data_IF_146835032246
#
_entry.id   IF_146835032246
#
_cell.length_a   1.000
_cell.length_b   1.000
_cell.length_c   1.000
_cell.angle_alpha   90.00
_cell.angle_beta   90.00
_cell.angle_gamma   90.00
#
_symmetry.space_group_name_H-M   'P 1'
#
loop_
_entity.id
_entity.type
_entity.pdbx_description
1 polymer ?
#
# COMPACT_ATOMS: atom_id res chain seq x y z
N UNK A 1 -8.41 12.90 -8.80
CA UNK A 1 -8.39 12.70 -7.24
C UNK A 1 -7.82 12.91 -6.30
N UNK A 2 -8.44 14.14 -5.16
CA UNK A 2 -7.84 14.16 -3.63
C UNK A 2 -7.30 13.02 -2.71
N UNK A 3 -6.31 13.41 -2.16
CA UNK A 3 -5.75 12.56 -1.18
C UNK A 3 -6.84 11.47 -0.35
N UNK A 4 -7.96 12.32 -0.14
CA UNK A 4 -9.42 11.52 0.15
C UNK A 4 -10.25 10.33 -0.14
N UNK A 5 -9.78 10.13 -1.24
CA UNK A 5 -10.37 8.66 -2.35
C UNK A 5 -9.92 7.71 -2.17
N UNK A 6 -8.87 7.77 -1.89
CA UNK A 6 -7.41 6.18 -2.41
C UNK A 6 -8.36 4.75 -2.10
N UNK A 7 -9.04 4.74 -0.44
CA UNK A 7 -9.47 3.87 -0.27
C UNK A 7 -10.48 3.10 -0.12
N UNK A 8 -11.76 4.21 -1.14
CA UNK A 8 -12.53 3.44 -2.07
C UNK A 8 -12.38 3.04 -3.33
N UNK A 9 -11.25 3.83 -3.69
CA UNK A 9 -11.07 3.53 -5.49
C UNK A 9 -10.65 2.61 -5.56
N UNK A 10 -10.26 1.39 -4.85
CA UNK A 10 -9.57 -0.31 -5.09
C UNK A 10 -10.88 -0.92 -5.40
N UNK A 11 -12.23 -0.31 -4.65
CA UNK A 11 -13.35 -1.54 -4.73
C UNK A 11 -14.48 -0.81 -5.88
N UNK A 12 -14.35 0.34 -5.91
CA UNK A 12 -15.38 1.60 -6.88
C UNK A 12 -14.58 1.22 -8.16
N UNK A 13 -13.55 0.68 -8.27
CA UNK A 13 -12.20 0.49 -9.95
C UNK A 13 -12.78 -0.97 -10.48
N UNK A 14 -12.70 -1.78 -9.16
CA UNK A 14 -13.35 -3.25 -9.24
C UNK A 14 -14.53 -3.06 -9.88
N UNK A 15 -15.32 -2.65 -9.20
CA UNK A 15 -16.72 -2.79 -9.56
C UNK A 15 -17.30 -2.13 -10.62
N UNK A 16 -16.48 -0.96 -11.23
CA UNK A 16 -16.61 -0.31 -12.49
C UNK A 16 -15.92 -0.76 -13.65
N UNK A 17 -14.76 -1.92 -13.40
CA UNK A 17 -13.82 -2.42 -14.37
C UNK A 17 -14.92 -3.95 -14.69
N UNK A 18 -15.41 -4.17 -13.67
CA UNK A 18 -16.50 -5.07 -13.68
C UNK A 18 -17.96 -4.81 -14.48
N UNK A 19 -18.65 -3.96 -14.49
CA UNK A 19 -19.29 -3.45 -15.48
C UNK A 19 -18.72 -3.43 -16.65
N UNK A 20 -17.57 -2.83 -16.97
CA UNK A 20 -17.16 -2.54 -17.99
C UNK A 20 -16.43 -4.41 -18.87
N UNK A 21 -16.51 -5.29 -17.94
CA UNK A 21 -16.45 -6.72 -18.10
C UNK A 21 -14.96 -6.96 -18.62
N UNK A 22 -13.60 -5.57 -18.24
CA UNK A 22 -12.51 -5.52 -18.25
C UNK A 22 -11.89 -6.13 -17.30
N UNK A 23 -12.18 -6.40 -15.59
CA UNK A 23 -11.66 -6.54 -14.53
C UNK A 23 -10.94 -8.24 -14.77
N UNK A 24 -11.36 -9.27 -15.80
CA UNK A 24 -10.42 -10.28 -15.53
C UNK A 24 -9.33 -10.12 -16.42
N UNK A 25 -9.28 -9.02 -17.61
CA UNK A 25 -7.68 -8.65 -18.00
C UNK A 25 -6.76 -7.69 -17.05
N UNK A 26 -7.33 -7.28 -16.00
CA UNK A 26 -6.77 -6.14 -15.08
C UNK A 26 -5.83 -6.98 -14.37
N UNK A 27 -7.09 -7.90 -13.84
CA UNK A 27 -6.44 -8.82 -12.56
C UNK A 27 -5.46 -9.91 -12.78
N UNK A 28 -5.13 -9.96 -14.20
CA UNK A 28 -4.37 -11.31 -15.01
C UNK A 28 -5.20 -12.34 -15.17
N UNK A 29 -6.40 -12.82 -14.59
CA UNK A 29 -6.95 -14.31 -14.86
C UNK A 29 -7.70 -14.67 -16.30
N UNK A 30 -7.51 -13.31 -17.21
CA UNK A 30 -7.53 -13.85 -19.16
C UNK A 30 -6.32 -13.05 -19.21
N UNK A 31 -5.63 -14.14 -19.88
CA UNK A 31 -4.35 -14.32 -20.71
C UNK A 31 -4.69 -14.09 -21.92
N UNK A 32 -3.91 -13.46 -22.71
CA UNK A 32 -3.68 -13.04 -24.38
C UNK A 32 -3.59 -14.55 -24.66
N UNK A 33 -4.40 -15.07 -25.94
CA UNK A 33 -4.42 -15.98 -26.47
C UNK A 33 -2.97 -16.18 -27.46
N UNK A 34 -2.78 -17.78 -27.57
CA UNK A 34 -1.43 -17.34 -28.25
C UNK A 34 -2.00 -18.08 -29.92
N UNK A 35 -3.08 -18.49 -29.76
CA UNK A 35 -2.89 -19.01 -31.27
C UNK A 35 -4.18 -18.60 -32.64
N UNK A 36 -4.61 -17.56 -32.64
CA UNK A 36 -5.42 -16.91 -33.26
C UNK A 36 -5.62 -15.35 -33.10
N UNK A 37 -4.94 -14.90 -34.74
CA UNK A 37 -4.77 -13.13 -34.71
C UNK A 37 -5.96 -12.42 -34.58
N UNK A 38 -7.06 -12.66 -34.56
CA UNK A 38 -8.30 -12.31 -34.58
C UNK A 38 -8.86 -12.29 -32.76
N UNK A 39 -8.71 -13.01 -32.16
CA UNK A 39 -8.84 -13.49 -30.43
C UNK A 39 -7.36 -12.54 -30.00
N UNK A 40 -6.46 -12.76 -30.86
CA UNK A 40 -5.40 -11.43 -30.08
C UNK A 40 -5.78 -10.34 -30.10
N UNK A 41 -6.17 -9.97 -31.53
CA UNK A 41 -6.37 -8.19 -31.75
C UNK A 41 -7.51 -7.74 -31.17
N UNK A 42 -8.34 -8.84 -30.38
CA UNK A 42 -9.91 -8.52 -30.01
C UNK A 42 -9.62 -8.40 -28.49
N UNK A 43 -8.44 -9.26 -28.00
CA UNK A 43 -7.81 -9.51 -26.16
C UNK A 43 -6.86 -7.88 -26.26
N UNK A 44 -6.51 -7.85 -26.79
CA UNK A 44 -5.30 -6.64 -27.06
C UNK A 44 -6.40 -5.10 -26.94
N UNK A 45 -7.60 -5.48 -28.13
CA UNK A 45 -8.40 -3.70 -27.94
C UNK A 45 -8.97 -4.07 -26.55
N UNK A 46 -9.23 -4.79 -25.36
CA UNK A 46 -10.27 -5.14 -24.43
C UNK A 46 -8.60 -4.54 -23.49
N UNK A 47 -7.48 -4.46 -23.61
CA UNK A 47 -6.40 -4.66 -22.65
C UNK A 47 -6.14 -2.86 -22.57
N UNK A 48 -6.07 -2.22 -24.29
CA UNK A 48 -6.06 -0.49 -23.84
C UNK A 48 -7.42 -0.14 -23.86
N UNK A 49 -8.53 -0.93 -23.83
CA UNK A 49 -9.36 -0.29 -23.11
C UNK A 49 -9.02 -0.35 -21.78
N UNK A 50 -8.75 -1.19 -20.91
CA UNK A 50 -8.56 -1.52 -19.75
C UNK A 50 -7.41 -0.29 -19.30
N UNK A 51 -6.51 -0.07 -19.90
CA UNK A 51 -5.42 0.77 -19.53
C UNK A 51 -6.28 2.57 -19.75
N UNK A 52 -6.51 2.97 -20.82
CA UNK A 52 -7.41 3.84 -20.69
C UNK A 52 -8.03 4.18 -19.91
N UNK A 53 -9.35 3.45 -18.74
CA UNK A 53 -10.43 3.48 -18.51
C UNK A 53 -9.29 3.70 -16.78
N UNK A 54 -8.47 3.04 -16.51
CA UNK A 54 -7.57 2.92 -15.62
C UNK A 54 -6.78 4.77 -15.47
N UNK A 55 -6.28 5.09 -16.70
CA UNK A 55 -5.69 6.21 -16.91
C UNK A 55 -7.07 7.41 -16.86
N UNK A 56 -7.66 7.04 -17.35
CA UNK A 56 -8.90 8.28 -16.87
C UNK A 56 -9.15 8.67 -15.70
N UNK A 57 -8.80 7.56 -14.49
CA UNK A 57 -9.54 7.80 -13.29
C UNK A 57 -8.64 8.35 -12.19
N UNK A 58 -7.12 7.80 -12.66
CA UNK A 58 -6.09 8.64 -11.88
C UNK A 58 -5.77 9.64 -12.14
N UNK A 59 -5.74 10.71 -10.39
CA UNK A 59 -5.26 12.41 -10.70
C UNK A 59 -3.91 12.53 -11.60
N UNK A 60 -4.04 13.33 -12.44
CA UNK A 60 -3.10 14.53 -12.94
C UNK A 60 -0.99 14.16 -12.25
N UNK A 61 -1.56 14.09 -11.21
CA UNK A 61 -0.43 13.54 -10.07
C UNK A 61 0.30 12.20 -9.84
N UNK A 62 -0.85 11.51 -9.90
CA UNK A 62 -0.47 9.72 -9.89
C UNK A 62 -0.30 9.48 -11.42
N UNK A 63 -0.81 10.04 -12.36
CA UNK A 63 -0.32 9.97 -13.75
C UNK A 63 1.30 10.01 -14.20
N UNK A 64 1.99 11.23 -13.68
CA UNK A 64 3.40 11.13 -13.64
C UNK A 64 4.10 10.48 -13.10
N UNK A 65 3.70 9.75 -12.52
CA UNK A 65 4.02 8.36 -11.55
C UNK A 65 3.76 6.90 -12.49
N UNK A 66 2.82 7.05 -13.83
CA UNK A 66 2.19 5.98 -14.54
C UNK A 66 2.88 6.16 -16.09
N UNK A 67 2.98 7.19 -16.28
CA UNK A 67 3.30 7.23 -17.79
C UNK A 67 4.30 6.62 -18.45
N UNK A 68 5.15 5.77 -18.16
CA UNK A 68 6.06 4.90 -18.31
C UNK A 68 4.88 3.31 -18.92
N UNK A 69 3.85 3.25 -18.36
CA UNK A 69 3.42 2.28 -18.46
C UNK A 69 1.62 1.89 -19.39
N UNK A 70 1.64 2.69 -20.64
CA UNK A 70 0.94 2.68 -21.72
C UNK A 70 0.74 0.66 -22.34
N UNK A 71 1.56 -0.22 -21.99
CA UNK A 71 1.52 -1.01 -22.73
C UNK A 71 1.13 -2.34 -21.80
N UNK A 72 0.58 -1.93 -20.26
CA UNK A 72 -0.37 -3.29 -19.48
C UNK A 72 -1.25 -3.10 -19.01
N UNK A 73 -2.44 -3.21 -18.27
CA UNK A 73 -3.47 -2.92 -17.10
C UNK A 73 -2.81 -3.86 -16.58
N UNK A 74 -2.54 -5.10 -16.46
CA UNK A 74 -1.71 -5.60 -15.06
C UNK A 74 -0.76 -4.92 -14.36
N UNK A 75 0.05 -4.66 -15.27
CA UNK A 75 1.48 -3.67 -14.42
C UNK A 75 1.17 -2.42 -13.65
N UNK A 76 -0.51 -1.89 -14.32
CA UNK A 76 -0.56 -0.46 -13.27
C UNK A 76 -1.21 -1.18 -12.34
N UNK A 77 -2.31 -2.17 -12.02
CA UNK A 77 -2.50 -2.87 -10.94
C UNK A 77 -1.48 -3.44 -9.77
N UNK A 78 -0.40 -4.19 -10.47
CA UNK A 78 0.84 -4.35 -9.20
C UNK A 78 1.97 -2.98 -9.05
N UNK A 79 1.61 -1.96 -9.91
CA UNK A 79 2.13 -0.75 -9.02
C UNK A 79 1.21 0.07 -8.11
N UNK A 80 0.05 0.27 -8.13
CA UNK A 80 -1.53 -0.06 -7.16
C UNK A 80 -0.70 -0.63 -5.70
N UNK A 81 -1.32 -1.83 -5.90
CA UNK A 81 -0.14 -2.87 -4.88
C UNK A 81 1.14 -2.59 -3.98
N UNK A 82 2.07 -2.07 -5.03
CA UNK A 82 3.17 -1.36 -4.22
C UNK A 82 2.82 0.15 -3.32
N UNK A 83 1.96 0.74 -4.20
CA UNK A 83 1.53 1.93 -3.31
C UNK A 83 0.77 1.55 -1.71
N UNK A 84 -0.03 0.75 -1.93
CA UNK A 84 -0.15 0.27 -0.27
C UNK A 84 0.53 -0.30 0.54
N UNK A 85 1.58 -1.31 0.08
CA UNK A 85 3.05 -2.05 0.26
C UNK A 85 3.95 -0.43 1.08
N UNK A 86 3.70 0.64 0.17
CA UNK A 86 4.85 1.69 0.25
C UNK A 86 4.15 2.10 2.04
N UNK A 87 2.54 2.46 1.84
CA UNK A 87 1.96 3.16 3.06
C UNK A 87 1.84 2.44 4.33
N UNK A 88 2.32 0.99 4.18
CA UNK A 88 2.63 0.44 5.63
C UNK A 88 4.03 0.22 5.97
N UNK A 89 4.51 -0.17 5.22
CA UNK A 89 5.81 0.57 5.53
C UNK A 89 6.45 2.03 6.03
N UNK A 90 5.69 2.93 5.35
CA UNK A 90 5.99 4.20 6.05
C UNK A 90 4.92 4.24 7.21
N UNK A 91 4.25 3.90 7.85
CA UNK A 91 3.54 3.52 8.77
C UNK A 91 4.46 2.80 10.24
N UNK A 92 4.69 1.60 10.09
CA UNK A 92 6.14 1.35 10.63
C UNK A 92 7.09 2.61 10.79
N UNK A 93 7.67 3.14 9.90
CA UNK A 93 8.79 3.96 10.30
C UNK A 93 8.26 4.99 10.80
N UNK A 94 7.06 5.66 10.32
CA UNK A 94 6.13 7.00 11.46
C UNK A 94 6.70 6.67 12.85
N UNK A 95 5.86 5.48 13.29
CA UNK A 95 6.29 4.77 14.83
C UNK A 95 6.95 4.98 15.38
N UNK A 96 8.19 4.06 14.62
CA UNK A 96 9.80 4.14 14.76
C UNK A 96 10.16 5.58 15.29
N UNK A 97 9.97 6.57 13.97
CA UNK A 97 10.31 7.78 14.44
C UNK A 97 9.88 8.35 16.14
N UNK A 98 8.68 8.51 15.83
CA UNK A 98 8.12 8.43 16.90
C UNK A 98 8.76 8.27 18.42
N UNK A 99 8.61 6.80 18.20
CA UNK A 99 9.32 6.45 20.03
C UNK A 99 10.78 6.75 19.90
N UNK A 100 11.56 6.97 19.04
CA UNK A 100 13.26 8.06 19.09
C UNK A 100 12.95 8.96 18.81
N UNK A 101 12.04 9.70 18.91
CA UNK A 101 12.01 11.54 19.97
C UNK A 101 12.75 11.53 21.02
N UNK A 102 13.90 12.11 21.32
CA UNK A 102 14.13 12.33 22.46
C UNK A 102 14.24 14.15 22.39
N UNK A 103 14.61 14.39 23.80
CA UNK A 103 14.69 16.52 23.65
C UNK A 103 16.43 16.26 23.31
N UNK A 104 16.29 16.99 22.26
CA UNK A 104 17.83 17.61 21.95
C UNK A 104 18.45 18.88 22.75
N UNK A 105 19.28 18.50 22.82
CA UNK A 105 20.42 20.12 24.13
C UNK A 105 19.71 20.66 23.95
N UNK A 106 19.76 21.43 23.04
CA UNK A 106 19.31 23.33 22.48
C UNK A 106 17.63 23.37 22.61
N UNK A 107 17.15 22.58 22.80
CA UNK A 107 15.76 22.71 22.53
C UNK A 107 14.21 22.67 23.58
N UNK A 108 13.88 23.51 23.52
CA UNK A 108 12.67 23.70 24.63
C UNK A 108 11.44 22.83 24.61
N UNK A 109 11.01 22.76 25.86
CA UNK A 109 9.98 21.88 26.29
C UNK A 109 9.20 22.03 25.35
N UNK A 110 8.76 23.20 24.99
CA UNK A 110 7.18 23.61 24.11
C UNK A 110 7.68 22.81 22.56
N UNK A 111 9.11 23.26 22.25
CA UNK A 111 9.55 22.79 20.92
C UNK A 111 9.28 21.23 20.93
N UNK A 112 9.62 20.20 21.90
CA UNK A 112 9.81 19.36 21.77
C UNK A 112 8.56 18.52 21.87
N UNK A 113 7.34 19.87 22.99
CA UNK A 113 5.67 19.11 22.68
C UNK A 113 5.20 19.17 21.23
N UNK A 114 5.57 20.31 20.41
CA UNK A 114 5.31 20.70 19.07
C UNK A 114 5.88 19.62 18.20
N UNK A 115 6.73 19.06 18.43
CA UNK A 115 7.33 17.73 17.51
C UNK A 115 6.42 15.89 17.81
N UNK A 116 6.30 15.89 19.36
CA UNK A 116 5.72 14.95 18.99
C UNK A 116 4.03 15.12 18.72
N UNK A 117 3.54 16.20 18.54
CA UNK A 117 1.83 16.28 18.14
C UNK A 117 2.00 16.01 16.57
N UNK A 118 3.27 17.04 16.30
CA UNK A 118 3.43 16.76 14.54
C UNK A 118 4.17 15.17 13.82
N UNK A 119 4.84 14.61 15.32
CA UNK A 119 4.73 12.88 14.45
C UNK A 119 3.57 12.25 14.48
N UNK A 120 2.47 12.42 16.12
CA UNK A 120 1.46 11.68 16.14
C UNK A 120 0.53 12.08 14.65
N UNK A 121 0.54 13.31 14.42
CA UNK A 121 -0.11 13.56 13.44
C UNK A 121 0.09 13.14 11.98
N UNK A 122 1.28 12.47 11.75
CA UNK A 122 1.77 12.22 10.77
C UNK A 122 1.53 10.80 10.58
N UNK A 123 1.72 9.73 12.02
CA UNK A 123 0.82 8.63 12.09
C UNK A 123 -0.74 8.86 11.89
N UNK A 124 -1.50 9.68 12.21
CA UNK A 124 -2.79 10.04 12.44
C UNK A 124 -3.37 9.52 10.84
N UNK A 125 -2.18 10.41 9.65
CA UNK A 125 -2.43 10.61 8.15
C UNK A 125 -2.38 9.36 7.62
N UNK A 126 -1.61 8.75 8.05
CA UNK A 126 -1.10 7.10 7.70
C UNK A 126 -2.04 6.19 7.86
N UNK A 127 -3.07 6.67 8.73
CA UNK A 127 -4.52 5.48 8.85
C UNK A 127 -5.59 5.41 7.88
N UNK A 128 -5.68 4.22 7.76
CA UNK A 128 -6.49 3.57 6.69
C UNK A 128 -8.14 4.58 6.95
N UNK A 129 -8.35 5.53 6.35
CA UNK A 129 -9.48 6.69 6.14
C UNK A 129 -10.81 5.91 5.60
N UNK A 130 -10.47 4.39 5.56
CA UNK A 130 -11.91 3.53 4.73
C UNK A 130 -13.08 3.65 5.69
N UNK A 131 -14.28 4.43 5.00
CA UNK A 131 -15.39 4.35 5.54
C UNK A 131 -16.30 3.05 5.78
N UNK A 132 -15.38 2.09 5.10
CA UNK A 132 -16.40 0.90 4.84
C UNK A 132 -15.76 0.12 6.24
N UNK A 133 -14.59 -0.19 6.35
CA UNK A 133 -13.83 -0.63 7.70
C UNK A 133 -12.87 0.78 8.38
N UNK A 134 -13.70 1.39 9.26
CA UNK A 134 -12.84 2.86 10.18
C UNK A 134 -12.06 1.84 10.68
N UNK A 135 -10.69 2.68 10.88
CA UNK A 135 -9.71 2.49 11.74
C UNK A 135 -10.17 2.69 13.15
N UNK A 136 -9.95 1.07 14.11
CA UNK A 136 -10.29 1.17 15.19
C UNK A 136 -9.33 0.55 15.96
N UNK A 137 -9.07 0.89 17.35
CA UNK A 137 -8.78 0.96 18.46
C UNK A 137 -7.77 -0.40 18.37
N UNK A 138 -8.28 -1.91 18.02
CA UNK A 138 -7.74 -2.59 18.03
C UNK A 138 -6.92 -3.30 16.65
N UNK A 139 -6.74 -1.98 15.21
CA UNK A 139 -6.67 -2.18 14.67
C UNK A 139 -4.61 -1.13 15.07
N UNK A 140 -4.95 -0.60 16.02
CA UNK A 140 -3.98 0.31 16.97
C UNK A 140 -3.39 -0.77 17.56
N UNK A 141 -3.81 -1.54 18.34
CA UNK A 141 -3.52 -2.69 19.23
C UNK A 141 -2.38 -3.58 18.03
N UNK A 142 -3.09 -3.74 17.25
CA UNK A 142 -2.44 -4.78 16.16
C UNK A 142 -1.14 -3.89 15.72
N UNK A 143 -0.95 -2.71 15.10
CA UNK A 143 -0.05 -1.88 14.81
C UNK A 143 1.09 -2.26 15.68
N UNK A 144 1.12 -1.88 16.90
CA UNK A 144 2.07 -1.64 18.26
C UNK A 144 2.76 -3.04 18.05
N UNK A 145 1.34 -4.58 18.32
CA UNK A 145 2.27 -5.39 18.23
C UNK A 145 2.73 -5.72 17.71
N UNK A 146 2.50 -5.39 16.07
CA UNK A 146 3.64 -6.02 15.01
C UNK A 146 5.35 -5.03 14.99
N UNK A 147 4.67 -3.51 15.62
CA UNK A 147 5.90 -2.61 15.85
C UNK A 147 6.56 -3.55 16.94
N UNK A 148 5.81 -4.09 17.92
CA UNK A 148 7.07 -4.51 18.91
C UNK A 148 7.71 -5.71 18.81
N UNK A 149 7.41 -6.78 18.06
CA UNK A 149 7.84 -7.80 17.58
C UNK A 149 9.06 -7.29 16.37
N UNK A 150 8.89 -6.80 15.61
CA UNK A 150 9.84 -6.31 14.63
C UNK A 150 11.38 -5.48 15.77
N UNK A 151 10.67 -4.85 16.05
CA UNK A 151 12.03 -4.13 17.13
C UNK A 151 12.34 -4.63 18.00
N UNK A 152 11.90 -6.13 18.42
CA UNK A 152 12.40 -6.96 19.57
C UNK A 152 13.22 -7.72 19.33
N UNK A 153 13.53 -7.81 17.84
CA UNK A 153 14.77 -8.46 17.02
C UNK A 153 15.63 -7.51 17.14
N UNK A 154 16.93 -8.76 17.89
CA UNK A 154 18.53 -8.22 18.31
C UNK A 154 19.02 -7.89 16.70
N UNK A 155 20.28 -7.81 16.04
CA UNK A 155 21.02 -7.63 15.11
C UNK A 155 21.25 -8.63 14.41
N UNK A 156 21.14 -9.96 15.09
CA UNK A 156 21.54 -11.14 14.88
C UNK A 156 20.47 -11.78 14.40
N UNK A 157 19.45 -11.20 14.33
CA UNK A 157 18.46 -11.18 13.31
C UNK A 157 18.06 -9.98 12.42
N UNK A 158 18.82 -9.14 11.92
CA UNK A 158 18.92 -8.00 10.97
C UNK A 158 18.07 -8.15 9.43
N UNK A 159 18.92 -9.44 8.98
CA UNK A 159 18.21 -10.02 7.44
C UNK A 159 17.16 -10.32 7.52
N UNK A 160 16.27 -11.31 8.59
CA UNK A 160 15.30 -11.43 8.54
C UNK A 160 14.06 -10.29 9.11
N UNK A 161 14.35 -9.46 9.84
CA UNK A 161 14.21 -7.80 10.36
C UNK A 161 13.61 -6.94 8.89
N UNK A 162 14.91 -7.09 8.36
CA UNK A 162 14.49 -6.56 6.67
C UNK A 162 14.04 -7.57 5.77
N UNK A 163 13.83 -8.93 5.76
CA UNK A 163 12.73 -9.75 4.94
C UNK A 163 11.20 -9.15 5.67
N UNK A 164 10.81 -8.56 6.54
CA UNK A 164 9.48 -8.62 7.27
C UNK A 164 9.10 -7.14 6.81
N UNK A 165 9.82 -6.27 6.87
CA UNK A 165 9.62 -4.86 6.17
C UNK A 165 9.51 -5.08 4.73
N UNK A 166 9.84 -6.55 3.67
CA UNK A 166 9.09 -6.39 2.21
C UNK A 166 7.72 -6.60 2.37
N UNK A 167 7.40 -7.30 3.22
CA UNK A 167 5.84 -8.09 3.53
C UNK A 167 4.75 -7.08 2.72
N UNK A 168 3.59 -7.72 1.93
CA UNK A 168 2.68 -6.89 1.42
C UNK A 168 1.45 -6.57 2.46
N UNK A 169 1.81 -7.47 3.20
CA UNK A 169 0.86 -7.33 4.79
C UNK A 169 1.27 -7.32 5.91
N UNK A 170 1.02 -6.30 7.42
CA UNK A 170 2.05 -6.39 8.55
C UNK A 170 0.50 -7.10 8.77
N UNK A 171 0.44 -8.53 8.73
CA UNK A 171 -0.82 -8.68 9.58
C UNK A 171 -0.04 -9.40 10.43
N UNK A 172 -0.91 -9.39 11.99
CA UNK A 172 -0.37 -9.71 13.47
C UNK A 172 0.17 -11.59 12.86
N UNK A 173 -1.08 -12.03 12.32
CA UNK A 173 -1.43 -13.49 12.84
C UNK A 173 -0.17 -14.23 11.68
N UNK A 174 0.11 -13.53 10.51
CA UNK A 174 1.56 -13.15 9.25
C UNK A 174 2.17 -13.39 9.80
N UNK A 175 2.88 -12.35 10.58
CA UNK A 175 4.07 -12.22 11.35
C UNK A 175 4.33 -13.14 12.33
N UNK A 176 3.72 -13.50 13.27
CA UNK A 176 4.03 -14.90 13.89
C UNK A 176 4.05 -16.01 13.35
N UNK A 177 3.38 -16.32 12.09
CA UNK A 177 3.65 -17.70 11.25
C UNK A 177 5.13 -17.61 10.97
N UNK A 178 5.58 -16.33 10.47
CA UNK A 178 7.01 -16.22 10.20
C UNK A 178 8.23 -15.94 11.04
N UNK A 179 7.89 -15.62 12.56
CA UNK A 179 8.37 -15.59 13.18
C UNK A 179 8.98 -16.81 13.60
N UNK A 180 8.30 -18.06 14.13
CA UNK A 180 8.14 -19.75 13.94
C UNK A 180 8.74 -20.22 13.07
N UNK A 181 8.60 -19.64 11.28
CA UNK A 181 9.20 -20.15 10.29
C UNK A 181 11.16 -19.79 10.76
N UNK A 182 11.32 -18.76 11.30
CA UNK A 182 12.43 -18.27 11.27
C UNK A 182 13.68 -19.34 12.37
N UNK A 183 12.50 -19.29 13.46
CA UNK A 183 13.44 -20.71 14.32
C UNK A 183 13.46 -22.06 13.99
#
# INVERSE_FOLDING_TARGET
LTSSNNNTWKGEMKAFLCTKGLWTIVNGSEKRPDDAAKSCSKWDLRADRAAGELDLVLSSEQRTHVEALISGAVMVWEKCENEVHRHHMNSFNAWDDFFYIRKQPDESLSSLIARIEDSMSKIQELRPKDTSSPYTIKDLDNELVCMAMVRSLGEEYSHFASSLLLFQSLDKEELKEAFLAEE
#
